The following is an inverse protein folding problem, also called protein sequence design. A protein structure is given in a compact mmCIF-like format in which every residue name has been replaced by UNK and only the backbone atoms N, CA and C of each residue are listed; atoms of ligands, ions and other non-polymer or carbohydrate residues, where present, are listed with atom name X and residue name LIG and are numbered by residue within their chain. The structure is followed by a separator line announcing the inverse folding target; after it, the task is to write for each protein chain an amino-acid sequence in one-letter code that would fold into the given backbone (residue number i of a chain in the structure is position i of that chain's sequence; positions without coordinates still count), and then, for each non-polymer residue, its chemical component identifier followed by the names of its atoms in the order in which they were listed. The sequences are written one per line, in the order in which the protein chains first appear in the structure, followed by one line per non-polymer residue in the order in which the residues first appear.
data_IF_832107613097
#
_entry.id   IF_832107613097
#
_cell.length_a   1.000
_cell.length_b   1.000
_cell.length_c   1.000
_cell.angle_alpha   90.00
_cell.angle_beta   90.00
_cell.angle_gamma   90.00
#
_symmetry.space_group_name_H-M   'P 1'
#
loop_
_entity.id
_entity.type
_entity.pdbx_description
1 polymer ?
#
# COMPACT_ATOMS: atom_id res chain seq x y z
N UNK A 1 5.27 6.38 3.88
CA UNK A 1 4.69 7.95 4.08
C UNK A 1 3.93 8.11 5.18
N UNK A 2 4.33 8.97 6.61
CA UNK A 2 2.99 9.30 7.18
C UNK A 2 3.10 10.92 6.72
N UNK A 3 1.61 11.18 6.86
CA UNK A 3 0.85 12.56 7.05
C UNK A 3 0.48 12.69 8.23
N UNK A 4 0.75 13.88 9.19
CA UNK A 4 0.17 14.31 10.16
C UNK A 4 -0.13 15.57 10.09
N UNK A 5 -1.76 15.76 10.78
CA UNK A 5 -2.21 16.75 10.65
C UNK A 5 -3.21 17.40 11.69
N UNK A 6 -2.66 17.82 12.42
CA UNK A 6 -3.63 18.62 13.53
C UNK A 6 -5.33 19.42 13.11
N UNK A 7 -6.42 19.14 13.36
CA UNK A 7 -7.43 19.89 12.80
C UNK A 7 -7.73 20.63 14.06
N UNK A 8 -8.14 20.00 15.23
CA UNK A 8 -8.10 21.16 15.98
C UNK A 8 -6.96 20.46 17.68
N UNK A 9 -7.54 21.49 18.79
CA UNK A 9 -6.20 21.21 20.12
C UNK A 9 -6.14 19.63 20.30
N UNK A 10 -7.38 19.01 20.02
CA UNK A 10 -7.57 18.03 20.40
C UNK A 10 -7.65 16.76 19.62
N UNK A 11 -7.89 16.62 18.41
CA UNK A 11 -8.02 16.42 16.97
C UNK A 11 -6.91 15.93 16.25
N UNK A 12 -6.41 15.14 16.28
CA UNK A 12 -5.43 14.33 15.45
C UNK A 12 -5.62 13.70 14.07
N UNK A 13 -5.44 13.91 13.21
CA UNK A 13 -5.53 13.22 12.21
C UNK A 13 -4.40 12.88 11.52
N UNK A 14 -4.30 11.46 11.07
CA UNK A 14 -3.01 10.53 10.53
C UNK A 14 -3.28 9.46 9.66
N UNK A 15 -2.48 9.95 8.42
CA UNK A 15 -3.02 9.18 7.27
C UNK A 15 -1.66 8.79 6.77
N UNK A 16 -1.61 7.61 6.92
CA UNK A 16 -0.57 6.50 6.47
C UNK A 16 -0.79 5.44 5.04
N UNK A 17 -0.02 6.27 3.67
CA UNK A 17 0.07 5.72 2.67
C UNK A 17 1.49 4.38 3.28
N UNK A 18 0.99 4.13 2.07
CA UNK A 18 2.11 3.05 1.61
C UNK A 18 3.42 3.45 0.61
N UNK A 19 4.57 2.67 1.07
CA UNK A 19 5.67 3.53 0.39
C UNK A 19 5.52 2.50 -1.37
N UNK A 20 4.80 3.32 -2.30
CA UNK A 20 5.23 3.28 -3.72
C UNK A 20 6.65 2.56 -3.76
N UNK A 21 7.05 1.68 -4.29
CA UNK A 21 8.49 1.82 -4.50
C UNK A 21 8.86 2.41 -6.43
N UNK A 22 7.85 2.65 -6.64
CA UNK A 22 7.53 3.25 -8.29
C UNK A 22 6.92 3.99 -8.46
N UNK A 23 6.73 5.38 -9.05
CA UNK A 23 5.75 6.08 -9.42
C UNK A 23 5.11 5.59 -10.49
N UNK A 24 4.03 5.67 -10.47
CA UNK A 24 3.14 5.00 -12.15
C UNK A 24 3.15 5.54 -13.26
N UNK A 25 3.88 6.89 -13.39
CA UNK A 25 4.77 6.62 -14.49
C UNK A 25 5.35 6.44 -15.09
N UNK A 26 6.74 6.12 -14.24
CA UNK A 26 7.77 5.07 -14.65
C UNK A 26 7.58 3.96 -14.92
N UNK A 27 6.57 3.20 -14.06
CA UNK A 27 6.21 1.62 -14.44
C UNK A 27 5.45 1.89 -15.64
N UNK A 28 4.80 2.93 -16.42
CA UNK A 28 4.21 2.98 -17.64
C UNK A 28 5.56 3.26 -18.64
N UNK A 29 6.42 4.08 -18.33
CA UNK A 29 7.81 4.13 -19.29
C UNK A 29 8.75 2.78 -19.60
N UNK A 30 8.81 2.10 -18.64
CA UNK A 30 9.28 0.89 -18.46
C UNK A 30 8.43 -0.07 -19.12
N UNK A 31 7.15 -0.37 -19.09
CA UNK A 31 6.48 -1.18 -19.63
C UNK A 31 6.08 -0.58 -21.09
N UNK A 32 5.91 0.23 -21.60
CA UNK A 32 6.20 0.96 -22.86
C UNK A 32 7.71 0.56 -23.66
N UNK A 33 8.70 0.44 -23.34
CA UNK A 33 10.07 0.16 -23.42
C UNK A 33 9.86 -1.12 -23.56
N UNK A 34 9.44 -2.05 -22.98
CA UNK A 34 9.74 -3.08 -22.93
C UNK A 34 8.65 -3.50 -24.30
N UNK A 35 7.29 -3.34 -24.37
CA UNK A 35 6.72 -3.81 -25.31
C UNK A 35 6.91 -3.29 -26.63
N UNK A 36 7.89 -1.99 -26.64
CA UNK A 36 8.54 -1.74 -28.23
C UNK A 36 9.83 -2.81 -28.11
N UNK A 37 9.99 -2.93 -27.24
CA UNK A 37 11.51 -4.26 -27.48
C UNK A 37 11.05 -5.60 -28.18
N UNK A 38 9.90 -6.08 -27.52
CA UNK A 38 9.18 -7.00 -27.50
C UNK A 38 8.35 -6.80 -29.28
N UNK A 39 7.97 -5.70 -29.18
CA UNK A 39 7.64 -5.63 -30.92
C UNK A 39 8.49 -5.99 -32.08
N UNK A 40 9.77 -5.16 -31.75
CA UNK A 40 10.81 -5.30 -32.56
C UNK A 40 11.33 -6.68 -33.20
N UNK A 41 11.65 -7.46 -31.39
CA UNK A 41 11.63 -8.75 -31.84
C UNK A 41 10.87 -9.69 -33.04
N UNK A 42 9.38 -9.43 -32.29
CA UNK A 42 8.59 -10.09 -33.23
C UNK A 42 8.44 -9.52 -34.94
N UNK A 43 8.72 -8.72 -34.89
CA UNK A 43 9.08 -7.92 -36.51
C UNK A 43 10.22 -8.94 -37.00
N UNK A 44 11.34 -8.92 -36.33
CA UNK A 44 12.24 -9.67 -36.78
C UNK A 44 12.06 -11.21 -36.96
N UNK A 45 11.22 -11.75 -36.02
CA UNK A 45 11.13 -13.37 -36.06
C UNK A 45 10.01 -13.54 -37.67
N UNK A 46 9.29 -12.20 -37.34
CA UNK A 46 8.02 -12.64 -39.01
C UNK A 46 9.03 -12.31 -40.64
N UNK A 47 10.07 -11.92 -40.43
CA UNK A 47 11.00 -11.98 -41.40
C UNK A 47 11.60 -13.33 -41.60
N UNK A 48 12.22 -14.51 -40.55
CA UNK A 48 12.07 -15.58 -40.53
C UNK A 48 11.21 -16.65 -40.77
N UNK A 49 10.14 -16.23 -40.97
CA UNK A 49 8.98 -16.75 -40.95
C UNK A 49 7.84 -17.49 -39.93
N UNK A 50 7.99 -17.35 -38.95
CA UNK A 50 8.25 -17.95 -37.86
C UNK A 50 7.09 -16.88 -36.75
N UNK A 51 5.82 -16.49 -37.69
CA UNK A 51 4.70 -16.22 -37.66
C UNK A 51 3.83 -16.67 -36.30
N UNK A 52 3.68 -18.12 -36.29
CA UNK A 52 3.45 -18.77 -34.74
C UNK A 52 3.88 -18.20 -33.38
N UNK A 53 5.03 -17.40 -32.99
CA UNK A 53 5.54 -16.73 -31.97
C UNK A 53 4.90 -15.45 -31.95
N UNK A 54 4.26 -14.99 -32.93
CA UNK A 54 3.84 -13.60 -32.42
C UNK A 54 2.41 -13.25 -31.57
N UNK A 55 1.94 -14.21 -31.64
CA UNK A 55 0.34 -13.91 -30.90
C UNK A 55 0.71 -14.76 -29.59
N UNK A 56 1.88 -15.01 -29.35
CA UNK A 56 2.26 -15.63 -27.98
C UNK A 56 3.10 -14.25 -27.25
N UNK A 57 3.49 -13.83 -28.44
CA UNK A 57 4.55 -12.58 -27.49
C UNK A 57 2.89 -11.43 -27.19
N UNK A 58 2.42 -11.17 -28.18
CA UNK A 58 1.18 -9.81 -27.42
C UNK A 58 0.43 -10.71 -26.53
N UNK A 59 0.57 -11.99 -26.18
CA UNK A 59 -0.06 -12.43 -24.65
C UNK A 59 0.58 -12.29 -23.85
N UNK A 60 1.93 -12.17 -23.73
CA UNK A 60 2.84 -12.19 -22.64
C UNK A 60 2.30 -10.38 -22.01
N UNK A 61 2.95 -9.99 -23.63
CA UNK A 61 3.04 -7.84 -23.06
C UNK A 61 1.68 -7.78 -22.35
N UNK A 62 0.22 -8.23 -23.14
CA UNK A 62 -0.93 -8.20 -22.47
C UNK A 62 -1.18 -8.77 -20.76
N UNK A 63 -0.45 -9.71 -20.47
CA UNK A 63 -0.82 -10.42 -19.57
C UNK A 63 0.25 -9.50 -18.36
N UNK A 64 1.40 -8.77 -18.67
CA UNK A 64 2.18 -7.96 -17.90
C UNK A 64 1.44 -6.90 -17.84
N UNK A 65 1.03 -6.24 -18.90
CA UNK A 65 0.65 -4.96 -18.60
C UNK A 65 -0.72 -5.22 -17.79
N UNK A 66 -1.81 -5.85 -17.26
CA UNK A 66 -2.75 -6.42 -16.73
C UNK A 66 -2.63 -6.49 -14.93
N UNK A 67 -1.21 -7.18 -15.31
CA UNK A 67 -0.57 -7.59 -14.02
C UNK A 67 0.47 -6.22 -13.42
N UNK A 68 0.77 -5.78 -14.12
CA UNK A 68 1.29 -4.13 -13.51
C UNK A 68 -0.21 -2.69 -13.37
N UNK A 69 -1.31 -3.13 -14.02
CA UNK A 69 -2.17 -2.60 -13.56
C UNK A 69 -3.09 -2.70 -12.30
N UNK A 70 -3.14 -3.91 -12.14
CA UNK A 70 -3.67 -4.44 -11.21
C UNK A 70 -2.85 -4.26 -9.49
N UNK A 71 -1.50 -4.36 -10.13
CA UNK A 71 -0.54 -4.03 -8.66
C UNK A 71 -0.79 -2.40 -8.43
N UNK A 72 -0.58 -1.60 -9.49
CA UNK A 72 -0.63 0.02 -9.63
C UNK A 72 -2.15 -0.04 -8.74
N UNK A 73 -3.60 -0.54 -9.22
CA UNK A 73 -4.88 -0.46 -8.22
C UNK A 73 -4.69 -0.61 -6.54
N UNK A 74 -3.91 -1.60 -6.50
CA UNK A 74 -3.61 -1.88 -4.93
C UNK A 74 -2.58 -1.02 -3.93
N UNK A 75 -1.95 -0.62 -5.12
CA UNK A 75 -0.87 0.70 -4.21
C UNK A 75 -1.60 2.05 -4.04
N UNK A 76 -3.07 2.38 -4.15
CA UNK A 76 -3.88 3.11 -3.82
C UNK A 76 -4.60 3.23 -2.51
N UNK A 77 -4.38 1.78 -1.83
CA UNK A 77 -4.96 1.92 -0.46
C UNK A 77 -4.38 2.60 0.71
N UNK A 78 -4.96 3.44 1.49
CA UNK A 78 -4.31 4.08 2.84
C UNK A 78 -4.95 3.83 3.50
N UNK A 79 -4.46 3.70 5.13
CA UNK A 79 -4.74 3.86 6.39
C UNK A 79 -5.22 5.27 6.69
N UNK A 80 -6.32 5.94 7.62
CA UNK A 80 -6.55 6.99 8.05
C UNK A 80 -7.28 6.55 9.77
N UNK A 81 -6.16 7.40 9.83
CA UNK A 81 -6.32 7.10 11.57
C UNK A 81 -7.02 8.92 12.40
N UNK A 82 -8.02 8.96 12.76
CA UNK A 82 -8.28 9.87 13.58
C UNK A 82 -8.82 9.30 15.14
N UNK A 83 -7.86 10.69 15.87
CA UNK A 83 -8.04 10.59 17.05
C UNK A 83 -7.68 11.65 18.05
N UNK A 84 -9.11 11.75 18.48
CA UNK A 84 -9.90 12.64 19.39
C UNK A 84 -9.89 12.15 21.04
N UNK A 85 -10.57 13.02 21.73
CA UNK A 85 -9.91 13.40 23.47
C UNK A 85 -10.57 12.11 23.63
N UNK A 86 -11.56 11.42 23.30
CA UNK A 86 -12.42 10.19 23.71
C UNK A 86 -12.45 8.69 22.65
N UNK A 87 -12.08 9.19 21.69
CA UNK A 87 -12.80 8.32 19.99
C UNK A 87 -11.13 8.08 19.59
N UNK A 88 -11.18 6.55 19.13
CA UNK A 88 -10.10 6.49 18.19
C UNK A 88 -10.81 5.82 16.99
N UNK A 89 -10.42 6.59 16.04
CA UNK A 89 -11.60 6.28 14.26
C UNK A 89 -10.41 5.90 13.48
N UNK A 90 -10.16 4.25 13.01
CA UNK A 90 -9.29 3.65 11.86
C UNK A 90 -10.16 3.15 10.47
N UNK A 91 -9.68 4.17 9.74
CA UNK A 91 -10.20 3.69 8.24
C UNK A 91 -9.64 3.06 7.75
N UNK A 92 -9.75 2.18 6.88
CA UNK A 92 -8.71 1.86 5.95
C UNK A 92 -9.59 1.82 4.91
N UNK A 93 -8.96 2.56 3.43
CA UNK A 93 -10.05 2.84 2.62
C UNK A 93 -9.28 2.34 1.41
N UNK A 94 -9.96 1.57 0.71
CA UNK A 94 -9.22 0.07 -0.23
C UNK A 94 -9.90 0.74 -1.31
N UNK A 95 -9.42 1.14 -2.25
CA UNK A 95 -10.28 2.33 -3.78
C UNK A 95 -11.81 2.70 -3.09
N UNK A 96 -12.57 1.43 -3.33
CA UNK A 96 -14.03 2.31 -3.57
C UNK A 96 -15.00 1.79 -1.95
N UNK A 97 -14.22 0.73 -1.39
CA UNK A 97 -14.78 -0.09 0.13
C UNK A 97 -13.87 0.83 1.43
N UNK A 98 -14.60 1.30 2.08
CA UNK A 98 -13.88 1.83 3.54
C UNK A 98 -14.97 1.26 4.30
N UNK A 99 -13.44 0.78 5.14
CA UNK A 99 -13.80 0.06 6.62
C UNK A 99 -13.48 0.78 7.67
N UNK A 100 -14.55 1.27 8.41
CA UNK A 100 -14.17 2.00 9.35
C UNK A 100 -14.46 1.25 11.11
N UNK A 101 -13.50 1.20 11.63
CA UNK A 101 -13.64 0.70 12.96
C UNK A 101 -13.09 1.86 14.32
N UNK A 102 -14.45 1.94 14.96
CA UNK A 102 -14.43 3.25 16.29
C UNK A 102 -13.99 2.63 17.24
N UNK A 103 -13.21 2.94 18.12
CA UNK A 103 -12.66 2.58 19.69
C UNK A 103 -12.92 3.37 20.97
N UNK A 104 -12.62 3.25 21.64
CA UNK A 104 -13.01 4.23 23.21
C UNK A 104 -11.38 4.35 23.37
N UNK A 105 -10.76 6.03 23.21
CA UNK A 105 -9.78 6.09 23.53
C UNK A 105 -9.19 5.00 24.74
N UNK A 106 -9.71 5.69 26.18
CA UNK A 106 -9.23 5.10 27.36
C UNK A 106 -9.63 3.79 27.17
N UNK A 107 -10.00 2.49 26.86
CA UNK A 107 -9.83 1.36 26.78
C UNK A 107 -8.77 0.77 25.76
N UNK A 108 -8.57 1.85 25.29
CA UNK A 108 -7.76 1.65 23.97
C UNK A 108 -6.02 1.59 24.18
N UNK A 109 -5.38 0.50 23.73
CA UNK A 109 -4.21 0.18 23.61
C UNK A 109 -3.19 0.08 22.57
N UNK A 110 -2.23 0.69 22.10
CA UNK A 110 -1.31 0.63 20.85
C UNK A 110 -0.19 -0.35 21.50
N UNK A 111 -0.13 -1.33 21.07
CA UNK A 111 0.83 -2.08 21.23
C UNK A 111 2.26 -2.35 20.09
N UNK A 112 3.39 -2.52 20.21
CA UNK A 112 4.09 -2.56 19.28
C UNK A 112 4.89 -4.48 19.39
N UNK A 113 5.21 -5.30 18.19
CA UNK A 113 6.10 -6.30 18.57
C UNK A 113 7.03 -6.21 17.70
N UNK A 114 8.23 -5.93 18.31
CA UNK A 114 9.47 -5.89 17.14
C UNK A 114 9.70 -7.04 16.78
N UNK A 115 9.83 -6.68 15.30
CA UNK A 115 10.73 -7.35 14.18
C UNK A 115 11.27 -8.62 14.62
N UNK A 116 10.99 -10.02 14.26
CA UNK A 116 11.82 -11.19 14.55
C UNK A 116 12.74 -11.95 13.08
N UNK A 117 13.00 -12.64 13.52
CA UNK A 117 13.87 -13.47 11.96
C UNK A 117 12.78 -13.58 10.82
N UNK A 118 11.88 -14.16 11.18
CA UNK A 118 10.88 -14.26 9.91
C UNK A 118 9.33 -13.70 10.33
N UNK A 119 8.96 -12.78 11.50
CA UNK A 119 8.05 -11.69 11.38
C UNK A 119 8.43 -10.27 11.43
N UNK A 120 7.84 -9.92 10.45
CA UNK A 120 8.39 -7.92 10.37
C UNK A 120 7.86 -7.50 11.89
N UNK A 121 7.78 -6.19 12.45
CA UNK A 121 7.43 -5.46 13.66
C UNK A 121 5.88 -4.90 12.86
N UNK A 122 4.87 -5.34 14.01
CA UNK A 122 3.37 -5.06 13.91
C UNK A 122 3.13 -3.71 15.00
N UNK A 123 2.71 -3.15 14.05
CA UNK A 123 1.68 -2.16 15.23
C UNK A 123 0.13 -2.62 15.41
N UNK A 124 -0.34 -2.77 16.80
CA UNK A 124 -2.09 -3.14 17.15
C UNK A 124 -2.41 -2.43 18.09
N UNK A 125 -3.96 -1.75 17.54
CA UNK A 125 -4.56 -1.30 18.75
C UNK A 125 -5.11 -2.56 19.27
N UNK A 126 -5.46 -2.64 20.21
CA UNK A 126 -6.37 -3.36 21.44
C UNK A 126 -7.28 -2.64 22.01
N UNK A 127 -8.71 -3.30 22.10
CA UNK A 127 -9.88 -2.62 23.21
C UNK A 127 -10.73 -3.49 22.84
N UNK A 128 -11.72 -4.22 23.72
CA UNK A 128 -12.33 -5.10 24.42
C UNK A 128 -12.63 -5.99 23.84
N UNK A 129 -10.83 -6.70 23.44
CA UNK A 129 -11.32 -8.23 22.79
C UNK A 129 -10.59 -7.97 21.12
N UNK A 130 -11.08 -6.94 20.60
CA UNK A 130 -10.58 -6.93 19.15
C UNK A 130 -9.04 -6.13 19.29
N UNK A 131 -8.91 -6.86 18.41
CA UNK A 131 -7.01 -6.42 17.91
C UNK A 131 -6.89 -6.04 16.47
N UNK A 132 -6.67 -4.80 16.33
CA UNK A 132 -6.86 -4.77 14.63
C UNK A 132 -4.70 -3.95 14.19
N UNK A 133 -4.61 -4.42 13.19
CA UNK A 133 -3.00 -3.92 12.78
C UNK A 133 -3.23 -2.88 12.47
N UNK A 134 -2.46 -2.27 12.29
CA UNK A 134 -2.17 -1.10 12.18
C UNK A 134 -0.54 -0.84 10.77
N UNK A 135 -0.38 0.35 9.84
CA UNK A 135 0.88 0.22 9.51
C UNK A 135 1.43 -1.00 8.73
N UNK A 136 0.28 -2.53 8.35
CA UNK A 136 1.06 -3.59 7.85
C UNK A 136 1.87 -2.92 6.39
N UNK A 137 1.94 -2.10 6.06
CA UNK A 137 2.14 -1.53 4.26
C UNK A 137 3.42 -0.85 4.39
N UNK A 138 3.83 -0.06 5.82
CA UNK A 138 4.68 0.69 5.31
C UNK A 138 5.81 0.12 5.91
N UNK A 139 7.70 0.80 5.59
CA UNK A 139 8.43 0.46 6.02
C UNK A 139 9.00 0.06 7.48
N UNK A 140 9.76 -0.50 8.08
CA UNK A 140 9.78 -0.76 9.13
C UNK A 140 10.44 0.63 10.26
N UNK A 141 10.92 1.43 9.48
CA UNK A 141 11.35 2.72 10.11
C UNK A 141 10.59 3.87 10.54
N UNK A 142 9.43 3.69 9.30
CA UNK A 142 8.19 4.56 8.85
C UNK A 142 7.53 3.97 10.21
N UNK A 143 7.18 2.87 10.50
CA UNK A 143 6.04 2.03 11.44
C UNK A 143 6.64 2.29 12.85
N UNK A 144 8.26 2.41 13.38
CA UNK A 144 8.67 2.72 14.50
C UNK A 144 7.89 4.54 14.61
N UNK A 145 8.12 5.26 13.89
CA UNK A 145 7.70 6.54 13.73
C UNK A 145 6.56 6.29 14.17
N UNK A 146 5.69 6.02 13.24
CA UNK A 146 4.34 6.01 13.41
C UNK A 146 4.20 5.45 14.95
N UNK A 147 4.52 4.49 15.48
CA UNK A 147 4.01 3.98 16.95
C UNK A 147 4.87 5.16 17.88
N UNK A 148 5.72 5.90 17.33
CA UNK A 148 6.16 6.86 18.75
C UNK A 148 5.14 7.97 18.73
N UNK A 149 4.93 8.33 17.44
CA UNK A 149 3.37 9.32 17.93
C UNK A 149 2.01 8.75 18.19
N UNK A 150 2.11 7.91 17.65
CA UNK A 150 0.61 7.16 18.34
C UNK A 150 0.88 7.48 19.82
N UNK A 151 2.10 7.01 20.98
CA UNK A 151 2.20 6.68 21.72
C UNK A 151 2.70 8.53 22.53
N UNK A 152 2.75 9.30 21.58
CA UNK A 152 2.65 10.67 21.94
C UNK A 152 1.04 11.61 22.31
N UNK A 153 0.11 11.48 21.79
CA UNK A 153 -1.08 11.49 21.44
C UNK A 153 -1.30 11.04 22.34
#
# INVERSE_FOLDING_TARGET
MIEHKQLNDTKHEIIVRPNPSMPWYLIKRIYLAFALFILVIAIVLSMFNLYLAIPFYGVEVLFLGYALYITALKSGHYEKLLIDEHEIIISFVKSKKISRFDFIKEWSSFKFKNATRLQPSEISIASSGNKILIGQKINEDDRKALFKLLKTL
#
